data_IF_721126416912
#
_entry.id   IF_721126416912
#
_cell.length_a   1.000
_cell.length_b   1.000
_cell.length_c   1.000
_cell.angle_alpha   90.00
_cell.angle_beta   90.00
_cell.angle_gamma   90.00
#
_symmetry.space_group_name_H-M   'P 1'
#
loop_
_entity.id
_entity.type
_entity.pdbx_description
1 polymer ?
#
# COMPACT_ATOMS: atom_id res chain seq x y z
N UNK A 1 -16.65 5.37 56.32
CA UNK A 1 -16.14 6.47 54.97
C UNK A 1 -15.32 6.67 54.15
N UNK A 2 -14.30 7.12 54.82
CA UNK A 2 -13.29 7.55 54.31
C UNK A 2 -12.01 6.52 53.37
N UNK A 3 -11.68 5.18 53.82
CA UNK A 3 -11.30 4.36 53.14
C UNK A 3 -11.58 4.22 51.76
N UNK A 4 -13.05 4.24 51.28
CA UNK A 4 -14.03 3.82 49.98
C UNK A 4 -13.77 5.05 49.94
N UNK A 5 -13.90 6.10 49.82
CA UNK A 5 -13.64 7.40 48.92
C UNK A 5 -11.90 7.18 48.46
N UNK A 6 -11.12 7.09 49.25
CA UNK A 6 -9.67 6.86 49.28
C UNK A 6 -9.39 6.34 47.91
N UNK A 7 -10.31 4.90 48.28
CA UNK A 7 -10.54 3.60 47.24
C UNK A 7 -10.75 4.67 45.91
N UNK A 8 -12.31 4.46 45.73
CA UNK A 8 -12.70 5.11 44.26
C UNK A 8 -12.02 6.35 43.64
N UNK A 9 -11.43 6.91 44.80
CA UNK A 9 -10.55 7.90 43.96
C UNK A 9 -9.42 7.47 43.49
N UNK A 10 -8.52 6.43 44.43
CA UNK A 10 -7.82 5.97 43.20
C UNK A 10 -7.60 5.15 41.99
N UNK A 11 -9.19 4.74 42.18
CA UNK A 11 -9.43 3.82 40.97
C UNK A 11 -9.65 4.80 39.85
N UNK A 12 -10.44 5.72 39.55
CA UNK A 12 -10.56 6.75 39.13
C UNK A 12 -9.25 7.53 38.46
N UNK A 13 -8.44 7.58 39.21
CA UNK A 13 -6.84 7.87 38.80
C UNK A 13 -6.54 6.91 38.24
N UNK A 14 -5.98 5.63 38.67
CA UNK A 14 -5.73 4.68 37.92
C UNK A 14 -6.13 4.39 36.24
N UNK A 15 -7.83 4.61 36.26
CA UNK A 15 -8.32 4.36 35.12
C UNK A 15 -8.08 5.75 33.88
N UNK A 16 -8.29 6.86 34.30
CA UNK A 16 -7.60 8.55 34.09
C UNK A 16 -6.17 8.02 33.03
N UNK A 17 -4.98 7.68 34.36
CA UNK A 17 -3.61 7.15 33.50
C UNK A 17 -3.86 6.33 32.53
N UNK A 18 -4.49 4.93 32.83
CA UNK A 18 -4.30 4.38 31.29
C UNK A 18 -4.91 4.55 30.58
N UNK A 19 -6.05 5.77 30.18
CA UNK A 19 -6.81 6.18 29.22
C UNK A 19 -5.28 7.48 27.83
N UNK A 20 -5.16 8.09 29.14
CA UNK A 20 -4.26 8.68 28.95
C UNK A 20 -2.71 8.12 28.26
N UNK A 21 -2.28 7.17 28.99
CA UNK A 21 -1.27 6.10 28.38
C UNK A 21 -1.85 5.65 26.58
N UNK A 22 -2.92 5.16 26.33
CA UNK A 22 -3.57 4.64 25.46
C UNK A 22 -3.72 5.38 24.43
N UNK A 23 -3.99 6.84 24.49
CA UNK A 23 -4.45 7.84 23.98
C UNK A 23 -2.73 8.04 23.31
N UNK A 24 -1.74 8.46 24.47
CA UNK A 24 -0.44 8.92 23.67
C UNK A 24 0.26 7.38 22.74
N UNK A 25 0.01 6.03 22.86
CA UNK A 25 0.32 4.91 21.98
C UNK A 25 -0.36 5.23 20.54
N UNK A 26 -2.04 5.50 20.84
CA UNK A 26 -2.53 5.68 19.45
C UNK A 26 -1.79 6.73 18.41
N UNK A 27 -1.79 7.79 19.27
CA UNK A 27 -0.78 9.05 18.53
C UNK A 27 0.36 8.67 18.14
N UNK A 28 0.87 7.64 18.35
CA UNK A 28 2.39 7.37 18.54
C UNK A 28 2.25 6.50 17.16
N UNK A 29 1.37 5.37 17.25
CA UNK A 29 1.33 4.89 16.07
C UNK A 29 0.73 5.34 14.94
N UNK A 30 -0.28 6.51 15.34
CA UNK A 30 -0.88 7.40 13.76
C UNK A 30 0.54 8.14 13.27
N UNK A 31 1.19 8.58 14.01
CA UNK A 31 2.53 9.21 13.60
C UNK A 31 3.48 8.92 12.65
N UNK A 32 3.60 7.04 13.05
CA UNK A 32 4.39 6.49 12.55
C UNK A 32 3.93 6.23 10.53
N UNK A 33 2.79 5.50 11.11
CA UNK A 33 1.84 5.25 10.09
C UNK A 33 1.64 6.44 9.13
N UNK A 34 1.33 7.50 9.07
CA UNK A 34 1.02 8.74 8.51
C UNK A 34 2.29 8.70 7.49
N UNK A 35 3.70 8.41 8.31
CA UNK A 35 4.93 8.74 7.27
C UNK A 35 4.97 7.67 6.38
N UNK A 36 4.74 6.39 6.85
CA UNK A 36 4.91 5.24 6.04
C UNK A 36 4.07 5.00 4.91
N UNK A 37 2.96 5.53 5.31
CA UNK A 37 1.47 5.97 4.22
C UNK A 37 2.50 6.82 2.86
N UNK A 38 2.78 7.97 3.41
CA UNK A 38 2.98 8.99 2.57
C UNK A 38 4.33 8.62 1.67
N UNK A 39 5.49 7.91 2.34
CA UNK A 39 6.50 7.01 1.72
C UNK A 39 6.08 5.90 0.82
N UNK A 40 4.78 5.55 0.81
CA UNK A 40 4.43 4.39 -0.50
C UNK A 40 3.68 5.17 -1.24
N UNK A 41 2.76 6.19 -0.62
CA UNK A 41 2.52 7.15 -1.78
C UNK A 41 3.11 7.94 -2.94
N UNK A 42 4.08 8.34 -2.22
CA UNK A 42 5.55 8.83 -2.94
C UNK A 42 6.33 7.79 -4.04
N UNK A 43 6.20 7.02 -3.56
CA UNK A 43 7.09 5.71 -4.36
C UNK A 43 6.36 4.91 -5.29
N UNK A 44 4.47 5.45 -5.33
CA UNK A 44 3.63 4.52 -6.19
C UNK A 44 3.62 5.91 -7.37
N UNK A 45 3.51 6.98 -6.70
CA UNK A 45 3.69 8.04 -7.82
C UNK A 45 4.56 8.00 -8.64
N UNK A 46 5.67 8.00 -8.42
CA UNK A 46 6.90 7.74 -9.08
C UNK A 46 7.33 6.72 -9.62
N UNK A 47 5.89 5.26 -9.48
CA UNK A 47 6.46 4.37 -10.37
C UNK A 47 7.58 3.39 -10.29
N UNK A 48 8.18 3.77 -9.16
CA UNK A 48 9.27 3.32 -8.43
C UNK A 48 9.15 2.05 -7.68
N UNK A 49 10.29 0.80 -7.84
CA UNK A 49 10.24 -0.22 -7.23
C UNK A 49 10.23 0.40 -5.82
N UNK A 50 9.28 -0.93 -4.97
CA UNK A 50 9.63 -0.77 -3.32
C UNK A 50 10.64 -1.31 -2.95
N UNK A 51 10.69 -2.66 -3.36
CA UNK A 51 11.98 -3.43 -2.92
C UNK A 51 13.08 -3.80 -3.84
N UNK A 52 14.25 -3.47 -3.20
CA UNK A 52 15.42 -3.97 -4.10
C UNK A 52 15.89 -5.35 -4.22
N UNK A 53 16.92 -5.32 -5.21
CA UNK A 53 16.83 -6.94 -5.41
C UNK A 53 17.78 -8.27 -3.67
N UNK A 54 17.80 -7.48 -3.37
CA UNK A 54 18.45 -8.50 -2.01
C UNK A 54 18.05 -7.55 -0.55
N UNK A 55 17.67 -7.92 0.10
CA UNK A 55 16.89 -7.35 0.97
C UNK A 55 17.52 -8.20 2.67
N UNK A 56 18.56 -9.70 2.44
CA UNK A 56 19.49 -9.79 3.36
C UNK A 56 19.93 -9.08 4.36
N UNK A 57 19.95 -9.18 6.09
CA UNK A 57 20.46 -8.52 7.12
C UNK A 57 22.15 -7.68 6.33
N UNK A 58 22.57 -8.29 5.76
CA UNK A 58 24.21 -7.98 5.28
C UNK A 58 23.68 -7.09 3.39
N UNK A 59 22.75 -6.85 3.27
CA UNK A 59 22.29 -6.39 1.93
C UNK A 59 22.75 -4.75 1.91
N UNK A 60 23.99 -4.08 1.80
CA UNK A 60 24.24 -2.80 1.30
C UNK A 60 22.89 -2.01 0.25
N UNK A 61 21.76 -2.76 -0.01
CA UNK A 61 20.73 -2.11 -0.90
C UNK A 61 19.66 -2.57 -0.51
N UNK A 62 19.22 -2.07 1.01
CA UNK A 62 17.72 -1.84 1.63
C UNK A 62 16.97 -1.41 0.46
N UNK A 63 15.87 -1.68 0.36
CA UNK A 63 15.04 -1.67 -0.86
C UNK A 63 14.71 0.02 -0.76
N UNK A 64 14.13 0.70 -2.32
CA UNK A 64 13.68 1.71 -1.75
C UNK A 64 13.18 2.52 -0.53
N UNK A 65 11.87 1.31 -0.34
CA UNK A 65 10.93 1.87 0.49
C UNK A 65 11.91 1.99 2.07
N UNK A 66 12.66 1.02 2.35
CA UNK A 66 13.80 1.80 3.13
C UNK A 66 14.41 2.39 2.94
N UNK A 67 15.42 3.06 2.13
CA UNK A 67 15.89 3.87 1.65
C UNK A 67 15.59 5.62 2.08
N UNK A 68 14.13 5.28 1.56
CA UNK A 68 13.46 6.47 1.30
C UNK A 68 12.91 6.65 2.69
N UNK A 69 12.72 5.77 4.01
CA UNK A 69 12.34 5.90 5.52
C UNK A 69 13.69 6.41 6.28
N UNK A 70 14.48 5.92 5.45
CA UNK A 70 15.93 6.43 6.67
C UNK A 70 16.19 7.85 6.17
N UNK A 71 16.24 8.17 4.88
CA UNK A 71 16.28 9.36 4.28
C UNK A 71 15.75 11.12 4.91
N UNK A 72 14.25 10.06 4.78
CA UNK A 72 13.31 10.85 5.94
C UNK A 72 13.45 11.08 7.41
N UNK A 73 14.64 10.34 8.10
CA UNK A 73 14.30 10.29 9.33
C UNK A 73 15.82 11.21 9.75
N UNK A 74 16.17 11.93 8.51
CA UNK A 74 17.20 13.19 8.77
C UNK A 74 16.64 14.20 8.97
N UNK A 75 15.32 14.66 8.72
CA UNK A 75 14.74 15.30 8.98
C UNK A 75 13.39 15.84 9.70
N UNK A 76 13.24 14.20 10.38
CA UNK A 76 12.73 13.71 10.91
C UNK A 76 12.59 13.19 12.62
N UNK A 77 13.18 13.95 13.63
CA UNK A 77 13.78 12.97 14.82
C UNK A 77 12.46 12.00 15.47
N UNK A 78 11.44 12.22 15.18
CA UNK A 78 10.19 11.18 15.67
C UNK A 78 10.44 9.94 14.62
N UNK A 79 10.54 10.02 13.61
CA UNK A 79 11.35 8.77 12.65
C UNK A 79 11.97 8.09 13.40
N UNK A 80 13.52 8.61 13.34
CA UNK A 80 14.58 8.67 13.67
C UNK A 80 14.95 7.95 15.15
N UNK A 81 13.91 8.37 15.79
CA UNK A 81 13.93 7.70 16.72
C UNK A 81 13.24 6.30 16.94
N UNK A 82 12.14 6.37 16.32
CA UNK A 82 11.23 5.02 16.13
C UNK A 82 12.10 3.90 15.36
N UNK A 83 12.91 4.34 14.07
CA UNK A 83 13.80 3.43 13.53
C UNK A 83 14.76 3.02 14.20
N UNK A 84 15.38 3.76 14.95
CA UNK A 84 16.60 3.53 16.04
C UNK A 84 16.33 2.78 16.99
N UNK A 85 14.78 2.51 17.67
CA UNK A 85 13.91 2.18 18.36
C UNK A 85 13.60 0.35 17.94
N UNK A 86 13.38 0.26 16.73
CA UNK A 86 12.60 -0.93 16.13
C UNK A 86 13.13 -1.65 14.63
N UNK A 87 13.74 -0.64 13.84
CA UNK A 87 14.68 -1.14 13.00
C UNK A 87 15.86 -2.71 12.96
N UNK A 88 16.35 -2.76 14.04
CA UNK A 88 17.25 -3.49 14.61
C UNK A 88 16.61 -4.83 15.75
N UNK A 89 15.66 -4.91 15.86
CA UNK A 89 14.82 -5.82 17.34
C UNK A 89 14.91 -7.21 17.23
N UNK A 90 15.25 -7.52 15.72
CA UNK A 90 14.81 -9.26 15.32
C UNK A 90 13.37 -9.34 15.17
N UNK A 91 12.62 -10.93 15.20
CA UNK A 91 12.07 -10.97 15.07
C UNK A 91 10.69 -10.86 16.47
N UNK A 92 9.43 -10.66 15.97
CA UNK A 92 8.29 -10.26 16.94
C UNK A 92 7.84 -8.79 17.94
N UNK A 93 8.51 -7.78 17.54
CA UNK A 93 8.04 -6.82 17.49
C UNK A 93 7.45 -5.86 16.59
N UNK A 94 5.90 -5.47 16.76
CA UNK A 94 5.49 -4.66 15.71
C UNK A 94 6.20 -3.28 15.63
N UNK A 95 7.25 -3.06 13.84
CA UNK A 95 7.81 -1.64 13.82
C UNK A 95 6.96 -1.22 12.63
N UNK A 96 5.70 -2.06 12.03
CA UNK A 96 5.03 -1.38 10.40
C UNK A 96 6.66 -1.42 9.97
N UNK A 97 7.36 -1.92 9.65
CA UNK A 97 8.32 -1.23 8.73
C UNK A 97 9.34 -2.13 7.64
N UNK A 98 8.11 -3.04 8.23
CA UNK A 98 8.65 -4.63 7.32
C UNK A 98 7.99 -4.72 5.57
N UNK A 99 8.40 -5.36 5.07
CA UNK A 99 8.07 -5.28 3.48
C UNK A 99 6.38 -6.00 3.61
N UNK A 100 6.06 -7.61 4.39
CA UNK A 100 4.93 -7.93 4.48
C UNK A 100 3.48 -6.45 4.75
N UNK A 101 3.82 -5.28 6.02
CA UNK A 101 2.99 -4.68 6.46
C UNK A 101 2.92 -3.51 4.86
N UNK A 102 4.24 -3.35 4.19
CA UNK A 102 4.35 -2.47 3.06
C UNK A 102 3.38 -2.62 1.80
N UNK A 103 3.83 -4.43 1.71
CA UNK A 103 2.27 -4.76 0.80
C UNK A 103 1.25 -5.03 1.19
N UNK A 104 0.53 -5.00 2.97
CA UNK A 104 -0.85 -4.95 2.94
C UNK A 104 -0.94 -3.71 2.84
N UNK A 105 -0.09 -2.57 3.44
CA UNK A 105 -0.67 -1.14 2.68
C UNK A 105 -1.06 -0.97 1.37
N UNK A 106 -0.24 -1.39 0.10
CA UNK A 106 -0.25 -1.24 -1.04
C UNK A 106 -1.63 -1.95 -1.65
N UNK A 107 -1.86 -2.91 -0.83
CA UNK A 107 -2.97 -3.89 -1.17
C UNK A 107 -4.39 -3.23 -0.73
N UNK A 108 -4.49 -2.48 -0.19
CA UNK A 108 -5.17 -1.61 0.80
C UNK A 108 -5.62 -0.52 -0.23
N UNK A 109 -4.62 0.60 -0.19
CA UNK A 109 -4.32 1.30 -1.17
C UNK A 109 -5.04 0.72 -3.03
N UNK A 110 -4.53 0.20 -3.41
CA UNK A 110 -4.92 -0.46 -4.67
C UNK A 110 -6.16 -1.00 -4.78
N UNK A 111 -6.69 -1.26 -3.16
CA UNK A 111 -8.39 -2.06 -3.72
C UNK A 111 -9.21 -0.77 -3.67
N UNK A 112 -9.06 0.62 -2.72
CA UNK A 112 -9.62 1.82 -2.64
C UNK A 112 -9.22 2.54 -3.89
N UNK A 113 -8.45 2.80 -4.51
CA UNK A 113 -8.20 3.24 -6.15
C UNK A 113 -8.95 2.28 -6.78
N UNK A 114 -9.16 0.94 -6.96
CA UNK A 114 -10.08 0.62 -8.23
C UNK A 114 -10.68 0.35 -7.95
N UNK A 115 -11.62 0.62 -6.61
CA UNK A 115 -12.89 0.86 -6.03
C UNK A 115 -13.20 2.44 -6.85
N UNK A 116 -12.65 3.03 -6.56
CA UNK A 116 -13.05 4.86 -6.99
C UNK A 116 -13.32 4.39 -8.17
N UNK A 117 -12.09 3.93 -9.47
CA UNK A 117 -11.81 3.96 -10.61
C UNK A 117 -13.04 3.59 -11.38
N UNK A 118 -13.61 2.24 -11.11
CA UNK A 118 -14.83 0.91 -11.03
C UNK A 118 -16.09 2.12 -10.85
N UNK A 119 -16.11 2.87 -9.84
CA UNK A 119 -17.17 3.73 -9.33
C UNK A 119 -17.39 4.94 -10.78
N UNK A 120 -16.00 5.68 -10.86
CA UNK A 120 -16.19 6.34 -11.91
C UNK A 120 -16.83 6.03 -12.88
N UNK A 121 -16.05 4.96 -13.58
CA UNK A 121 -16.83 4.42 -15.04
C UNK A 121 -18.12 3.83 -15.10
N UNK A 122 -18.69 3.21 -14.06
CA UNK A 122 -20.27 2.86 -14.03
C UNK A 122 -21.03 4.23 -14.07
N UNK A 123 -20.74 5.47 -13.71
CA UNK A 123 -21.22 6.81 -13.34
C UNK A 123 -20.73 6.96 -15.15
N UNK A 124 -20.04 6.73 -15.77
CA UNK A 124 -19.62 7.27 -17.35
C UNK A 124 -20.71 7.20 -18.03
N UNK A 125 -20.94 7.99 -18.66
CA UNK A 125 -22.14 7.96 -20.06
C UNK A 125 -21.27 7.20 -21.06
N UNK A 126 -20.14 7.58 -21.40
CA UNK A 126 -19.71 6.98 -22.40
C UNK A 126 -18.31 6.16 -22.01
N UNK A 127 -17.98 5.36 -22.54
CA UNK A 127 -16.59 4.37 -21.81
C UNK A 127 -16.14 3.17 -23.29
N UNK A 128 -15.19 2.93 -23.53
CA UNK A 128 -14.85 2.48 -24.53
C UNK A 128 -13.29 1.59 -23.41
N UNK A 129 -12.97 0.15 -23.93
CA UNK A 129 -12.28 -0.89 -23.12
C UNK A 129 -11.36 -0.96 -24.76
N UNK A 130 -9.89 -0.90 -24.50
CA UNK A 130 -9.06 -1.32 -25.52
C UNK A 130 -8.18 -2.40 -25.08
N UNK A 131 -8.19 -3.83 -25.27
CA UNK A 131 -7.58 -4.75 -24.96
C UNK A 131 -6.26 -4.97 -26.56
N UNK A 132 -4.83 -4.87 -25.66
CA UNK A 132 -3.90 -5.26 -26.40
C UNK A 132 -3.39 -6.83 -25.77
N UNK A 133 -2.56 -7.25 -26.86
CA UNK A 133 -1.69 -8.81 -26.66
C UNK A 133 -0.84 -8.73 -26.90
N UNK A 134 -0.07 -9.11 -26.40
CA UNK A 134 1.50 -9.09 -26.68
C UNK A 134 2.30 -9.80 -26.20
N UNK A 135 2.93 -10.76 -27.20
CA UNK A 135 3.82 -12.13 -26.54
C UNK A 135 5.36 -11.60 -25.90
N UNK A 136 5.23 -12.03 -24.57
CA UNK A 136 6.40 -11.80 -23.93
C UNK A 136 7.71 -12.51 -24.34
N UNK A 137 8.55 -12.64 -23.55
CA UNK A 137 10.26 -13.34 -23.96
C UNK A 137 9.88 -14.42 -23.68
N UNK A 138 8.48 -15.43 -23.30
CA UNK A 138 8.23 -16.73 -22.92
C UNK A 138 7.33 -17.28 -24.01
N UNK A 139 7.36 -16.47 -24.58
CA UNK A 139 5.96 -16.66 -25.71
C UNK A 139 4.55 -16.67 -25.00
N UNK A 140 4.30 -16.28 -24.25
CA UNK A 140 3.11 -16.27 -23.51
C UNK A 140 2.71 -14.88 -23.30
N UNK A 141 1.44 -15.10 -24.12
CA UNK A 141 0.49 -13.95 -24.09
C UNK A 141 -0.02 -13.01 -22.89
N UNK A 142 0.57 -11.56 -22.88
CA UNK A 142 0.10 -10.90 -21.60
C UNK A 142 -0.56 -9.36 -22.10
N UNK A 143 -1.85 -9.71 -22.11
CA UNK A 143 -3.21 -9.29 -22.09
C UNK A 143 -3.42 -7.63 -21.16
N UNK A 144 -3.21 -6.91 -21.93
CA UNK A 144 -3.32 -5.76 -21.18
C UNK A 144 -4.92 -4.92 -21.37
N UNK A 145 -5.68 -4.52 -20.61
CA UNK A 145 -6.88 -3.51 -20.47
C UNK A 145 -6.45 -2.05 -20.01
N UNK A 146 -7.03 -1.32 -21.09
CA UNK A 146 -6.94 -0.42 -20.58
C UNK A 146 -8.54 0.29 -21.16
N UNK A 147 -9.58 0.88 -20.05
CA UNK A 147 -10.49 1.63 -19.90
C UNK A 147 -9.95 2.89 -20.45
N UNK A 148 -10.98 3.71 -21.42
CA UNK A 148 -11.35 4.85 -21.53
C UNK A 148 -12.76 5.45 -20.68
N UNK A 149 -12.68 6.60 -20.63
CA UNK A 149 -14.20 7.18 -20.14
C UNK A 149 -14.20 8.66 -20.03
N UNK A 150 -15.62 9.20 -19.99
CA UNK A 150 -15.76 10.68 -20.17
C UNK A 150 -15.93 10.89 -18.84
N UNK A 151 -15.50 12.05 -17.97
CA UNK A 151 -15.48 12.40 -16.82
C UNK A 151 -17.23 13.24 -16.56
N UNK A 152 -17.79 13.23 -15.67
CA UNK A 152 -18.62 14.31 -14.94
C UNK A 152 -18.25 15.58 -15.45
N UNK A 153 -17.13 16.01 -15.74
CA UNK A 153 -16.75 17.06 -16.06
C UNK A 153 -16.46 17.24 -17.48
N UNK A 154 -16.78 16.38 -17.89
CA UNK A 154 -16.61 16.03 -19.61
C UNK A 154 -14.82 15.81 -19.99
N UNK A 155 -14.46 15.48 -19.07
CA UNK A 155 -12.29 15.27 -19.08
C UNK A 155 -12.26 13.81 -19.55
N UNK A 156 -11.59 13.30 -20.60
CA UNK A 156 -11.45 11.98 -21.25
C UNK A 156 -10.44 11.40 -20.21
N UNK A 157 -11.00 10.75 -19.13
CA UNK A 157 -9.38 9.28 -18.16
C UNK A 157 -9.60 8.28 -18.80
N UNK A 158 -8.41 8.66 -19.01
CA UNK A 158 -8.08 6.29 -19.40
C UNK A 158 -6.82 5.94 -18.21
N UNK A 159 -7.40 4.66 -17.66
CA UNK A 159 -7.12 4.12 -17.12
C UNK A 159 -6.62 2.36 -17.24
N UNK A 160 -5.58 1.78 -16.98
CA UNK A 160 -4.89 0.43 -16.77
C UNK A 160 -5.49 -0.08 -15.44
N UNK A 161 -6.46 -1.32 -16.26
CA UNK A 161 -7.00 -1.67 -14.73
C UNK A 161 -5.89 -2.96 -14.36
N UNK A 162 -5.76 -3.63 -14.87
CA UNK A 162 -5.22 -4.90 -15.23
C UNK A 162 -4.17 -5.82 -16.64
N UNK A 163 -2.76 -5.73 -16.46
CA UNK A 163 -2.36 -6.93 -17.09
C UNK A 163 -2.27 -8.32 -16.49
N UNK A 164 -3.24 -9.20 -17.46
CA UNK A 164 -3.25 -11.20 -17.08
C UNK A 164 -2.12 -11.58 -17.95
N UNK A 165 -1.27 -12.36 -17.66
CA UNK A 165 -0.62 -13.70 -18.57
C UNK A 165 -1.47 -14.92 -18.56
N UNK A 166 -1.47 -14.98 -19.75
CA UNK A 166 -2.90 -16.34 -20.51
C UNK A 166 -1.32 -17.07 -20.81
N UNK A 167 -1.51 -18.51 -20.39
CA UNK A 167 -0.99 -19.36 -21.09
C UNK A 167 -2.06 -19.97 -22.16
N UNK A 168 -1.84 -19.61 -23.40
CA UNK A 168 -2.36 -20.44 -24.83
C UNK A 168 -1.57 -21.40 -25.08
N UNK A 169 -2.08 -22.91 -24.42
CA UNK A 169 -2.01 -24.47 -24.76
C UNK A 169 -2.13 -24.24 -26.53
N UNK A 170 -1.44 -24.51 -27.10
CA UNK A 170 -1.84 -24.48 -28.76
C UNK A 170 -2.69 -25.69 -28.67
N UNK A 171 -3.69 -25.62 -29.02
CA UNK A 171 -4.48 -26.78 -29.12
C UNK A 171 -5.05 -26.17 -30.31
N UNK A 172 -4.37 -26.55 -31.91
CA UNK A 172 -4.82 -26.56 -33.04
C UNK A 172 -6.29 -26.47 -32.97
N UNK A 173 -7.12 -25.51 -33.30
CA UNK A 173 -8.78 -26.09 -34.18
C UNK A 173 -8.90 -24.78 -35.10
N UNK A 174 -8.70 -25.07 -36.44
CA UNK A 174 -8.97 -23.99 -37.28
C UNK A 174 -9.90 -23.58 -37.30
N UNK A 175 -9.77 -22.10 -37.93
CA UNK A 175 -10.80 -21.32 -38.42
C UNK A 175 -11.70 -22.27 -39.11
N UNK A 176 -13.19 -21.70 -39.10
CA UNK A 176 -14.27 -21.94 -40.03
C UNK A 176 -15.37 -20.71 -39.99
N UNK A 177 -15.19 -19.33 -41.25
CA UNK A 177 -15.55 -18.05 -41.46
C UNK A 177 -17.30 -18.59 -41.09
N UNK A 178 -18.30 -18.00 -40.91
CA UNK A 178 -19.28 -17.89 -41.51
C UNK A 178 -19.78 -16.04 -41.83
N UNK A 179 -19.75 -16.14 -43.02
CA UNK A 179 -20.23 -14.40 -43.21
C UNK A 179 -21.56 -14.52 -43.00
#
# INVERSE_FOLDING_TARGET
MCTLYKRSSKFIKIDSQQLEKREHEELYWRKVLKRILSTIKLLSRLGVAFRGHDEGQESTRKGNYLTCLDYLSEYDDFLKLHLQKYANRGRGNVSYLSHQICDEFISIIGKQVKAHIINEIKNAKYYSIVIDSTPDFSHVDQLTFVVRYVSSSGEIKERFTRSRIYFFIFGTTSIRNFS
#
